data_IF_989174512075
#
_entry.id   IF_989174512075
#
_cell.length_a   1.000
_cell.length_b   1.000
_cell.length_c   1.000
_cell.angle_alpha   90.00
_cell.angle_beta   90.00
_cell.angle_gamma   90.00
#
_symmetry.space_group_name_H-M   'P 1'
#
loop_
_entity.id
_entity.type
_entity.pdbx_description
1 polymer ?
#
# COMPACT_ATOMS: atom_id res chain seq x y z
N UNK A 1 -17.52 4.68 3.72
CA UNK A 1 -17.44 5.09 4.75
C UNK A 1 -16.65 3.84 5.05
N UNK A 2 -15.65 3.76 6.47
CA UNK A 2 -14.57 3.21 6.07
C UNK A 2 -15.02 1.58 6.95
N UNK A 3 -14.52 0.25 6.84
CA UNK A 3 -14.67 -0.88 6.85
C UNK A 3 -13.89 -1.22 8.08
N UNK A 4 -12.60 -0.38 8.65
CA UNK A 4 -12.46 -0.12 9.83
C UNK A 4 -12.75 0.35 10.95
N UNK A 5 -14.37 0.53 11.64
CA UNK A 5 -15.30 1.06 12.08
C UNK A 5 -16.36 -0.47 12.57
N UNK A 6 -16.46 -1.38 11.91
CA UNK A 6 -16.91 -2.92 12.31
C UNK A 6 -15.87 -3.49 13.30
N UNK A 7 -14.30 -3.41 13.23
CA UNK A 7 -13.88 -4.45 14.24
C UNK A 7 -13.67 -3.22 15.48
N UNK A 8 -14.04 -2.19 15.03
CA UNK A 8 -13.83 -1.35 16.79
C UNK A 8 -15.00 -1.61 17.63
N UNK A 9 -15.91 -2.28 17.27
CA UNK A 9 -17.34 -1.76 18.09
C UNK A 9 -17.31 -3.20 19.16
N UNK A 10 -16.61 -4.01 18.90
CA UNK A 10 -16.52 -5.43 19.62
C UNK A 10 -15.71 -5.66 21.19
N UNK A 11 -15.37 -4.11 21.08
CA UNK A 11 -14.03 -4.33 22.44
C UNK A 11 -14.57 -3.41 23.14
N UNK A 12 -15.54 -2.01 23.17
CA UNK A 12 -15.61 -1.50 24.19
C UNK A 12 -16.79 -1.34 25.02
N UNK A 13 -17.10 -2.16 26.17
CA UNK A 13 -18.24 -1.75 26.96
C UNK A 13 -18.02 -2.94 28.11
N UNK A 14 -17.08 -2.11 29.24
CA UNK A 14 -17.45 -2.87 30.53
C UNK A 14 -16.38 -1.62 31.83
N UNK A 15 -17.13 -0.17 31.92
CA UNK A 15 -16.47 0.29 32.72
C UNK A 15 -18.30 1.48 33.33
N UNK A 16 -18.42 1.22 34.38
CA UNK A 16 -19.59 2.60 34.35
C UNK A 16 -20.35 1.83 36.42
N UNK A 17 -19.87 3.04 36.67
CA UNK A 17 -20.64 2.56 38.47
C UNK A 17 -21.70 2.81 38.54
N UNK A 18 -22.06 2.05 39.88
CA UNK A 18 -23.79 1.96 40.34
C UNK A 18 -24.11 3.89 41.32
N UNK A 19 -25.44 4.19 41.58
CA UNK A 19 -26.43 3.37 42.30
C UNK A 19 -27.55 3.72 41.29
N UNK A 20 -29.26 3.08 41.89
CA UNK A 20 -29.35 1.87 43.25
C UNK A 20 -31.28 2.23 42.18
N UNK A 21 -31.72 1.38 43.10
CA UNK A 21 -33.23 0.66 43.22
C UNK A 21 -33.51 -0.48 42.71
N UNK A 22 -34.43 -0.96 43.21
CA UNK A 22 -34.83 -2.46 43.80
C UNK A 22 -34.68 -3.74 43.68
N UNK A 23 -34.03 -4.41 43.32
CA UNK A 23 -34.73 -5.85 43.58
C UNK A 23 -35.42 -6.67 42.68
N UNK A 24 -35.74 -6.89 41.23
CA UNK A 24 -36.14 -7.99 41.01
C UNK A 24 -35.27 -8.94 40.52
N UNK A 25 -35.05 -10.27 41.16
CA UNK A 25 -34.21 -11.11 40.83
C UNK A 25 -33.98 -12.00 39.69
N UNK A 26 -34.37 -11.64 38.14
CA UNK A 26 -34.11 -12.09 37.21
C UNK A 26 -33.20 -12.84 37.05
N UNK A 27 -33.31 -14.35 37.66
CA UNK A 27 -32.05 -15.89 37.45
C UNK A 27 -31.68 -14.92 36.10
N UNK A 28 -30.48 -14.43 35.70
CA UNK A 28 -29.93 -14.28 34.65
C UNK A 28 -28.83 -15.14 34.04
N UNK A 29 -29.72 -15.82 33.34
CA UNK A 29 -29.99 -17.07 32.42
C UNK A 29 -28.02 -16.65 32.16
N UNK A 30 -27.22 -17.23 32.60
CA UNK A 30 -25.67 -17.08 32.24
C UNK A 30 -25.63 -17.97 30.28
N UNK A 31 -24.76 -16.59 29.68
CA UNK A 31 -24.58 -16.72 27.94
C UNK A 31 -23.85 -17.87 28.42
N UNK A 32 -24.23 -19.42 28.23
CA UNK A 32 -23.09 -20.01 27.42
C UNK A 32 -21.67 -19.19 26.79
N UNK A 33 -21.02 -20.23 26.71
CA UNK A 33 -19.74 -19.89 25.20
C UNK A 33 -20.70 -19.90 24.05
N UNK A 34 -20.68 -19.25 22.80
CA UNK A 34 -21.61 -19.85 22.10
C UNK A 34 -20.48 -21.30 21.24
N UNK A 35 -21.64 -22.25 21.11
CA UNK A 35 -20.73 -23.45 21.22
C UNK A 35 -20.50 -23.07 19.26
N UNK A 36 -19.05 -23.82 19.19
CA UNK A 36 -18.52 -23.19 17.79
C UNK A 36 -17.90 -22.29 17.91
N UNK A 37 -17.97 -21.20 18.44
CA UNK A 37 -16.52 -19.66 18.98
C UNK A 37 -15.59 -21.04 18.67
N UNK A 38 -14.59 -20.28 17.69
CA UNK A 38 -13.05 -20.48 17.61
C UNK A 38 -12.20 -20.88 18.67
N UNK A 39 -11.44 -21.66 18.98
CA UNK A 39 -10.64 -21.60 20.45
C UNK A 39 -9.49 -20.58 20.02
N UNK A 40 -8.72 -20.23 21.08
CA UNK A 40 -7.23 -19.25 21.28
C UNK A 40 -6.36 -19.93 19.98
N UNK A 41 -5.92 -21.78 19.77
CA UNK A 41 -5.56 -21.79 19.32
C UNK A 41 -6.11 -22.11 17.72
N UNK A 42 -6.91 -22.62 17.61
CA UNK A 42 -7.84 -22.01 15.99
C UNK A 42 -7.86 -21.13 15.45
N UNK A 43 -7.68 -19.91 16.14
CA UNK A 43 -7.62 -18.49 15.68
C UNK A 43 -5.90 -18.01 15.37
N UNK A 44 -4.89 -18.70 16.36
CA UNK A 44 -3.58 -18.53 16.15
C UNK A 44 -3.08 -19.50 14.94
N UNK A 45 -3.83 -21.00 14.83
CA UNK A 45 -3.59 -21.52 13.77
C UNK A 45 -3.48 -20.87 12.08
N UNK A 46 -4.81 -20.32 12.43
CA UNK A 46 -5.71 -19.39 11.51
C UNK A 46 -4.89 -18.50 10.79
N UNK A 47 -4.38 -17.53 12.21
CA UNK A 47 -3.12 -16.58 11.50
C UNK A 47 -2.09 -17.46 10.89
N UNK A 48 -1.40 -18.00 11.42
CA UNK A 48 -0.19 -18.69 11.00
C UNK A 48 -0.34 -18.93 9.62
N UNK A 49 -1.29 -19.56 8.90
CA UNK A 49 -1.70 -20.36 7.68
C UNK A 49 -2.37 -18.80 6.96
N UNK A 50 -2.42 -17.74 7.13
CA UNK A 50 -2.75 -16.63 6.36
C UNK A 50 -1.25 -15.19 6.42
N UNK A 51 -0.95 -15.77 7.01
CA UNK A 51 0.54 -15.42 7.17
C UNK A 51 1.49 -16.18 6.68
N UNK A 52 1.87 -17.18 6.40
CA UNK A 52 2.29 -17.96 5.19
C UNK A 52 1.68 -18.12 4.42
N UNK A 53 0.71 -17.66 3.96
CA UNK A 53 -0.37 -17.36 2.61
C UNK A 53 -0.01 -16.37 1.88
N UNK A 54 0.56 -15.25 2.98
CA UNK A 54 0.68 -13.46 2.20
C UNK A 54 2.46 -13.56 1.94
N UNK A 55 3.31 -14.75 2.85
CA UNK A 55 4.50 -14.48 2.24
C UNK A 55 4.54 -15.30 0.81
N UNK A 56 3.72 -16.69 0.77
CA UNK A 56 3.87 -17.24 -0.89
C UNK A 56 3.77 -16.02 -1.87
N UNK A 57 2.40 -14.96 -1.55
CA UNK A 57 1.87 -13.98 -2.59
C UNK A 57 3.20 -12.80 -2.90
N UNK A 58 4.03 -12.60 -1.65
CA UNK A 58 5.04 -11.52 -1.99
C UNK A 58 6.54 -12.58 -2.66
N UNK A 59 6.41 -13.41 -2.49
CA UNK A 59 7.18 -14.40 -3.11
C UNK A 59 6.97 -14.39 -4.85
N UNK A 60 6.09 -14.57 -4.74
CA UNK A 60 5.28 -14.77 -6.32
C UNK A 60 5.76 -13.77 -6.93
N UNK A 61 4.74 -12.59 -6.35
CA UNK A 61 5.24 -11.31 -6.82
C UNK A 61 6.86 -10.91 -7.17
N UNK A 62 7.81 -11.55 -6.34
CA UNK A 62 9.17 -11.34 -6.67
C UNK A 62 9.79 -12.10 -7.65
N UNK A 63 9.19 -13.17 -7.80
CA UNK A 63 9.57 -14.06 -9.04
C UNK A 63 8.65 -13.32 -10.36
N UNK A 64 7.64 -13.07 -10.55
CA UNK A 64 6.60 -12.36 -11.29
C UNK A 64 8.13 -11.24 -11.95
N UNK A 65 7.60 -9.97 -11.14
CA UNK A 65 8.58 -8.92 -11.33
C UNK A 65 9.96 -8.82 -11.39
N UNK A 66 10.68 -9.84 -11.13
CA UNK A 66 11.83 -10.58 -11.56
C UNK A 66 12.25 -10.19 -13.33
N UNK A 67 10.89 -10.24 -14.16
CA UNK A 67 11.58 -10.49 -15.38
C UNK A 67 11.02 -9.00 -16.34
N UNK A 68 11.11 -7.46 -15.52
CA UNK A 68 10.67 -6.85 -15.98
C UNK A 68 11.45 -5.89 -17.06
N UNK A 69 10.99 -5.58 -18.53
CA UNK A 69 11.36 -5.46 -19.76
C UNK A 69 11.84 -3.83 -19.37
N UNK A 70 13.16 -3.99 -19.88
CA UNK A 70 13.86 -2.27 -20.21
C UNK A 70 13.53 -1.66 -20.95
N UNK A 71 12.20 -0.47 -20.64
CA UNK A 71 11.48 -0.43 -21.70
C UNK A 71 12.46 0.91 -22.43
N UNK A 72 12.21 1.21 -23.66
CA UNK A 72 12.87 2.33 -23.92
C UNK A 72 12.92 3.74 -23.81
N UNK A 73 13.40 4.02 -22.89
CA UNK A 73 12.81 5.82 -22.32
C UNK A 73 12.88 7.00 -23.36
N UNK A 74 13.77 6.11 -24.55
CA UNK A 74 14.19 6.90 -25.17
C UNK A 74 13.02 7.84 -26.07
N UNK A 75 11.84 7.01 -26.29
CA UNK A 75 10.80 7.25 -26.92
C UNK A 75 9.42 7.93 -26.17
N UNK A 76 9.86 8.24 -25.43
CA UNK A 76 8.73 8.97 -24.37
C UNK A 76 8.75 10.29 -24.46
N UNK A 77 7.40 11.21 -24.58
CA UNK A 77 7.55 12.40 -24.82
C UNK A 77 7.18 13.63 -23.72
N UNK A 78 7.60 13.14 -22.87
CA UNK A 78 7.90 14.41 -21.45
C UNK A 78 8.61 13.22 -20.28
N UNK A 79 9.08 14.26 -19.11
CA UNK A 79 9.78 13.97 -18.22
C UNK A 79 8.30 13.08 -17.22
N UNK A 80 7.54 13.49 -17.30
CA UNK A 80 6.29 13.24 -15.94
C UNK A 80 5.66 11.65 -16.53
N UNK A 81 5.79 11.25 -18.18
CA UNK A 81 5.27 9.71 -18.69
C UNK A 81 6.91 8.90 -18.04
N UNK A 82 8.12 9.54 -18.54
CA UNK A 82 9.38 9.04 -18.50
C UNK A 82 9.41 8.55 -16.58
N UNK A 83 8.51 9.12 -16.02
CA UNK A 83 8.87 9.22 -14.36
C UNK A 83 7.71 8.38 -13.91
N UNK A 84 6.75 7.96 -14.78
CA UNK A 84 5.79 7.13 -14.55
C UNK A 84 5.99 5.90 -15.14
N UNK A 85 6.85 5.42 -16.54
CA UNK A 85 7.41 4.22 -16.62
C UNK A 85 8.23 3.43 -15.61
N UNK A 86 9.17 4.64 -15.29
CA UNK A 86 10.54 3.93 -14.38
C UNK A 86 9.38 3.56 -12.28
N UNK A 87 8.23 4.65 -12.02
CA UNK A 87 7.81 4.41 -11.06
C UNK A 87 6.54 2.92 -11.00
N UNK A 88 6.29 2.93 -12.09
CA UNK A 88 5.43 1.49 -12.05
C UNK A 88 5.73 0.31 -11.52
N UNK A 89 5.19 0.07 -10.75
CA UNK A 89 5.42 -1.28 -9.66
C UNK A 89 6.79 -1.60 -9.28
N UNK A 90 7.27 -0.39 -8.94
CA UNK A 90 8.52 -0.25 -7.95
C UNK A 90 8.45 0.09 -6.34
N UNK A 91 9.21 -0.99 -5.82
CA UNK A 91 9.15 -1.10 -4.26
C UNK A 91 9.42 -0.27 -3.43
N UNK A 92 10.56 0.42 -4.23
CA UNK A 92 11.66 1.19 -3.38
C UNK A 92 11.16 2.53 -2.69
N UNK A 93 11.34 3.00 -1.50
CA UNK A 93 10.47 4.10 -0.46
C UNK A 93 11.53 5.22 -1.64
N UNK A 94 10.51 6.31 -1.44
CA UNK A 94 10.77 7.38 -2.22
C UNK A 94 11.75 8.01 -2.26
N UNK A 95 12.58 8.10 -1.51
CA UNK A 95 14.46 8.20 -1.65
C UNK A 95 15.18 7.72 -2.34
N UNK A 96 15.08 6.19 -2.52
CA UNK A 96 15.90 5.27 -3.39
C UNK A 96 15.18 5.77 -4.53
N UNK A 97 13.70 5.72 -4.67
CA UNK A 97 13.08 5.73 -6.18
C UNK A 97 13.20 6.87 -6.82
N UNK A 98 13.29 8.44 -6.13
CA UNK A 98 13.48 9.10 -7.05
C UNK A 98 14.90 9.50 -6.89
N UNK A 99 16.48 9.07 -6.49
CA UNK A 99 17.64 8.89 -6.79
C UNK A 99 17.81 7.65 -8.05
N UNK A 100 17.28 6.39 -8.30
CA UNK A 100 17.29 5.72 -9.32
C UNK A 100 16.99 5.97 -10.88
N UNK A 101 15.41 7.03 -10.13
CA UNK A 101 14.67 7.58 -11.53
C UNK A 101 15.80 9.46 -11.57
N UNK A 102 16.32 9.43 -11.19
CA UNK A 102 17.16 10.70 -11.43
C UNK A 102 18.37 10.18 -12.02
N UNK A 103 19.12 9.10 -12.02
CA UNK A 103 20.75 8.63 -12.08
C UNK A 103 20.16 8.04 -14.03
N UNK A 104 18.91 7.86 -14.35
CA UNK A 104 18.24 7.15 -15.25
C UNK A 104 17.91 8.52 -16.31
N UNK A 105 17.55 9.36 -15.55
CA UNK A 105 16.86 10.64 -16.22
C UNK A 105 18.00 11.61 -17.13
N UNK A 106 19.12 11.95 -15.59
CA UNK A 106 19.97 13.22 -15.68
C UNK A 106 21.30 12.39 -17.15
N UNK A 107 21.27 11.50 -17.88
CA UNK A 107 21.83 11.15 -19.08
C UNK A 107 20.89 11.52 -20.15
N UNK A 108 20.03 11.86 -20.45
CA UNK A 108 19.01 11.93 -21.68
C UNK A 108 19.62 13.28 -21.52
N UNK A 109 19.39 14.47 -20.33
CA UNK A 109 18.88 15.53 -20.47
C UNK A 109 20.47 16.79 -20.56
N UNK A 110 21.68 15.81 -21.11
CA UNK A 110 23.22 16.64 -21.87
C UNK A 110 23.32 18.13 -20.97
N UNK A 111 22.51 17.99 -19.97
CA UNK A 111 22.92 18.65 -18.74
C UNK A 111 22.02 20.23 -18.84
N UNK A 112 20.80 19.91 -18.88
CA UNK A 112 19.86 20.70 -18.89
C UNK A 112 19.14 20.72 -17.04
N UNK A 113 17.94 21.13 -16.59
CA UNK A 113 17.21 21.54 -15.46
C UNK A 113 16.83 20.61 -14.67
N UNK A 114 16.95 19.10 -15.04
CA UNK A 114 16.36 18.37 -14.39
C UNK A 114 17.24 18.02 -12.85
N UNK A 115 16.55 17.83 -11.98
CA UNK A 115 16.91 17.57 -10.50
C UNK A 115 16.35 16.88 -9.88
N UNK A 116 16.87 16.29 -8.58
CA UNK A 116 15.91 15.74 -7.87
C UNK A 116 14.98 15.87 -7.07
N UNK A 117 14.53 17.37 -7.07
CA UNK A 117 13.51 17.97 -6.60
C UNK A 117 12.31 18.03 -7.64
N UNK A 118 12.76 18.14 -8.92
CA UNK A 118 11.91 18.04 -10.15
C UNK A 118 11.53 15.72 -10.47
N UNK A 119 12.31 15.86 -10.12
CA UNK A 119 12.09 14.20 -10.14
C UNK A 119 11.17 13.96 -8.96
N UNK A 120 11.28 14.47 -7.91
CA UNK A 120 10.88 13.86 -6.79
C UNK A 120 9.36 14.23 -7.02
N UNK A 121 9.10 15.78 -7.52
CA UNK A 121 7.98 16.46 -7.79
C UNK A 121 7.24 15.97 -8.81
N UNK A 122 7.57 15.30 -9.77
CA UNK A 122 6.49 14.35 -10.52
C UNK A 122 6.81 13.17 -10.23
N UNK A 123 7.51 12.30 -9.76
CA UNK A 123 7.06 10.90 -8.62
C UNK A 123 5.53 11.22 -8.37
N UNK A 124 5.82 12.08 -6.85
CA UNK A 124 4.14 12.37 -6.37
C UNK A 124 3.01 12.75 -7.19
N UNK A 125 3.42 13.12 -8.13
CA UNK A 125 2.23 14.15 -9.16
C UNK A 125 1.37 12.54 -10.15
N UNK A 126 2.60 12.13 -10.83
CA UNK A 126 2.01 11.04 -11.54
C UNK A 126 1.88 9.59 -10.73
N UNK A 127 2.38 9.24 -9.75
CA UNK A 127 2.26 8.29 -8.67
C UNK A 127 2.18 8.24 -7.39
N UNK A 128 1.12 7.00 -6.82
CA UNK A 128 0.48 6.49 -5.29
C UNK A 128 1.25 5.33 -4.96
N UNK A 129 1.98 5.27 -3.82
CA UNK A 129 3.02 4.24 -2.82
C UNK A 129 1.72 3.74 -2.39
N UNK A 130 1.66 2.15 -2.55
CA UNK A 130 0.35 1.40 -2.03
C UNK A 130 0.72 0.28 -0.85
N UNK A 131 0.34 -0.23 -0.24
CA UNK A 131 0.68 -1.24 1.21
C UNK A 131 -0.38 -1.83 0.99
N UNK A 132 0.27 -3.34 0.53
CA UNK A 132 -0.27 -4.45 0.52
C UNK A 132 -0.05 -5.60 1.59
N UNK A 133 -0.46 -5.64 2.65
CA UNK A 133 -0.55 -6.44 3.87
C UNK A 133 -0.62 -5.36 4.92
N UNK A 134 0.80 -5.78 6.27
CA UNK A 134 0.20 -4.97 7.57
C UNK A 134 1.50 -3.83 7.77
N UNK A 135 1.12 -2.21 7.04
CA UNK A 135 1.91 -1.60 7.08
C UNK A 135 2.24 -0.75 8.42
N UNK A 136 3.76 -0.31 8.94
CA UNK A 136 3.80 0.14 9.95
C UNK A 136 3.25 1.37 10.10
N UNK A 137 2.47 1.55 11.24
CA UNK A 137 1.57 3.07 11.56
C UNK A 137 2.29 3.97 11.77
N UNK A 138 3.53 4.06 12.35
CA UNK A 138 4.81 5.36 13.31
C UNK A 138 5.56 4.95 12.02
N UNK A 139 5.72 4.61 10.46
CA UNK A 139 6.35 5.05 9.22
C UNK A 139 5.75 5.83 8.44
N UNK A 140 6.99 6.71 7.88
CA UNK A 140 6.02 7.66 6.58
C UNK A 140 5.65 6.33 5.76
N UNK A 141 4.57 6.51 4.72
CA UNK A 141 4.15 5.83 3.90
C UNK A 141 5.09 5.62 2.67
N UNK A 142 5.51 6.98 2.41
CA UNK A 142 6.56 7.08 1.32
C UNK A 142 8.17 6.46 1.61
N UNK A 143 8.25 6.27 2.53
CA UNK A 143 9.44 5.62 2.94
C UNK A 143 9.44 4.07 3.99
N UNK A 144 8.19 3.85 4.16
CA UNK A 144 8.22 2.57 5.21
C UNK A 144 8.99 1.50 4.03
N UNK A 145 9.28 0.34 4.92
CA UNK A 145 10.38 -0.54 4.33
C UNK A 145 9.95 -2.33 5.08
N UNK A 146 8.61 -2.09 6.10
CA UNK A 146 8.58 -3.28 6.65
C UNK A 146 7.96 -4.30 5.83
N UNK A 147 8.93 -5.42 6.57
CA UNK A 147 8.72 -6.89 6.08
C UNK A 147 7.20 -7.12 5.62
N UNK A 148 6.40 -6.78 7.05
CA UNK A 148 4.65 -7.48 7.03
C UNK A 148 3.88 -6.93 6.04
N UNK A 149 4.50 -6.12 4.98
CA UNK A 149 3.71 -5.36 4.15
C UNK A 149 5.00 -5.59 2.58
N UNK A 150 4.39 -5.37 1.07
CA UNK A 150 4.36 -5.47 -0.04
C UNK A 150 4.04 -3.99 -0.33
N UNK A 151 5.28 -3.09 -0.52
CA UNK A 151 5.16 -1.64 -0.73
C UNK A 151 5.46 -2.07 -2.59
N UNK A 152 4.38 -1.35 -3.07
CA UNK A 152 4.06 -0.85 -4.61
C UNK A 152 3.81 0.47 -4.50
N UNK A 153 4.62 1.11 -5.98
CA UNK A 153 4.46 2.28 -6.52
C UNK A 153 3.56 2.13 -8.24
N UNK A 154 2.19 2.55 -7.87
CA UNK A 154 1.16 2.61 -9.02
C UNK A 154 0.93 4.23 -9.60
N UNK A 155 0.76 4.34 -10.89
CA UNK A 155 0.43 5.36 -11.74
C UNK A 155 -0.73 5.61 -11.82
N UNK A 156 -1.18 7.11 -11.08
CA UNK A 156 -2.20 7.53 -10.65
C UNK A 156 -2.96 8.26 -12.03
N UNK A 157 -4.06 7.91 -12.76
CA UNK A 157 -4.48 8.56 -13.91
C UNK A 157 -5.94 9.10 -13.17
N UNK A 158 -5.76 10.72 -12.62
CA UNK A 158 -6.43 11.12 -12.28
C UNK A 158 -7.34 11.74 -13.35
N UNK A 159 -8.49 11.82 -13.17
CA UNK A 159 -9.73 12.19 -14.34
C UNK A 159 -9.44 14.10 -14.36
N UNK A 160 -8.48 14.81 -14.23
CA UNK A 160 -8.85 15.83 -14.33
C UNK A 160 -7.40 15.97 -15.31
N UNK A 161 -6.70 15.35 -15.38
CA UNK A 161 -5.78 15.22 -16.74
C UNK A 161 -6.29 14.43 -17.46
N UNK A 162 -5.85 14.97 -18.97
CA UNK A 162 -6.95 13.79 -19.54
C UNK A 162 -6.25 12.71 -19.81
N UNK A 163 -7.07 11.48 -19.47
CA UNK A 163 -6.64 10.44 -19.37
C UNK A 163 -6.12 9.63 -20.54
N UNK A 164 -6.40 10.07 -21.69
CA UNK A 164 -5.47 10.14 -23.04
C UNK A 164 -3.96 10.46 -23.02
N UNK A 165 -3.67 11.71 -22.62
CA UNK A 165 -2.36 12.29 -22.84
C UNK A 165 -1.30 11.42 -21.81
N UNK A 166 -2.03 11.25 -20.92
CA UNK A 166 -0.61 10.32 -19.46
C UNK A 166 -0.99 9.19 -19.99
N UNK A 167 -2.33 8.49 -20.44
CA UNK A 167 -1.84 6.88 -21.30
C UNK A 167 -1.60 6.92 -22.53
N UNK A 168 -2.15 7.25 -23.62
CA UNK A 168 -1.20 7.75 -24.39
C UNK A 168 0.67 7.63 -24.73
N UNK A 169 0.95 9.02 -23.41
CA UNK A 169 2.37 8.98 -23.40
C UNK A 169 3.30 7.80 -22.59
N UNK A 170 2.65 7.03 -21.86
CA UNK A 170 2.47 5.99 -21.29
C UNK A 170 2.68 4.45 -22.14
N UNK A 171 1.74 4.11 -23.27
CA UNK A 171 1.78 3.76 -24.57
C UNK A 171 2.72 3.55 -25.31
N UNK A 172 3.09 4.89 -25.45
CA UNK A 172 4.26 5.58 -26.51
C UNK A 172 5.81 4.91 -26.04
N UNK A 173 5.67 4.78 -24.60
CA UNK A 173 7.09 3.86 -24.03
C UNK A 173 6.89 2.71 -24.29
N UNK A 174 6.07 1.44 -24.05
CA UNK A 174 5.88 0.32 -24.24
C UNK A 174 5.87 -0.38 -25.72
#
# INVERSE_FOLDING_TARGET
>A
MSIMAEVVEVLADAEMSGSDHPKKSLKRKRISPVAGAPTVEDRKARIGALRAEMEGLFRYFEEVMGEKVDLEVGQCGSMNAVVAVLLEESRLPLSKLVSEIYEKVKVRDNGGGVTLATVKSSAVLVGQRLAYGVPNADADVLEDETASCLWCWEVIFSESFSFLQCFDSFLDCL
#
